data_IF_214831015199
#
_entry.id   IF_214831015199
#
_cell.length_a   1.000
_cell.length_b   1.000
_cell.length_c   1.000
_cell.angle_alpha   90.00
_cell.angle_beta   90.00
_cell.angle_gamma   90.00
#
_symmetry.space_group_name_H-M   'P 1'
#
loop_
_entity.id
_entity.type
_entity.pdbx_description
1 polymer ?
#
# COMPACT_ATOMS: atom_id res chain seq x y z
N UNK A 1 -11.55 0.26 -29.47
CA UNK A 1 -10.42 -1.31 -29.10
C UNK A 1 -9.29 -0.70 -28.16
N UNK A 2 -8.73 0.19 -28.47
CA UNK A 2 -6.88 0.54 -27.73
C UNK A 2 -7.07 0.59 -26.22
N UNK A 3 -8.23 0.85 -25.47
CA UNK A 3 -8.37 0.95 -23.97
C UNK A 3 -8.17 -0.32 -23.50
N UNK A 4 -9.19 -1.00 -23.80
CA UNK A 4 -8.90 -2.47 -23.28
C UNK A 4 -7.68 -3.36 -23.05
N UNK A 5 -6.61 -3.31 -24.55
CA UNK A 5 -5.12 -3.66 -24.66
C UNK A 5 -4.60 -2.74 -23.78
N UNK A 6 -4.85 -1.39 -23.02
CA UNK A 6 -3.96 -0.85 -22.40
C UNK A 6 -4.06 -0.82 -20.81
N UNK A 7 -5.41 -1.38 -20.55
CA UNK A 7 -6.14 -1.92 -19.46
C UNK A 7 -5.32 -3.10 -18.94
N UNK A 8 -5.40 -4.01 -20.32
CA UNK A 8 -4.46 -5.61 -19.87
C UNK A 8 -3.41 -5.40 -19.44
N UNK A 9 -2.58 -4.72 -20.36
CA UNK A 9 -0.90 -4.49 -19.97
C UNK A 9 -0.53 -3.87 -18.65
N UNK A 10 -1.23 -2.71 -18.35
CA UNK A 10 -1.59 -2.31 -16.97
C UNK A 10 -1.49 -2.89 -16.01
N UNK A 11 -2.60 -4.19 -16.43
CA UNK A 11 -2.54 -4.63 -14.92
C UNK A 11 -1.73 -6.45 -14.71
N UNK A 12 -1.12 -6.47 -15.84
CA UNK A 12 -0.22 -7.36 -16.14
C UNK A 12 1.26 -6.57 -15.13
N UNK A 13 1.57 -5.71 -15.26
CA UNK A 13 2.82 -4.61 -15.00
C UNK A 13 2.70 -4.71 -13.62
N UNK A 14 1.04 -4.31 -13.24
CA UNK A 14 0.95 -3.75 -11.63
C UNK A 14 0.96 -5.41 -10.92
N UNK A 15 0.57 -6.78 -11.77
CA UNK A 15 0.51 -7.88 -11.28
C UNK A 15 2.48 -8.42 -10.77
N UNK A 16 2.97 -8.32 -12.24
CA UNK A 16 4.42 -8.37 -12.03
C UNK A 16 5.19 -8.08 -11.01
N UNK A 17 5.31 -6.15 -10.81
CA UNK A 17 5.29 -5.49 -10.08
C UNK A 17 5.16 -5.62 -8.78
N UNK A 18 4.07 -6.14 -8.08
CA UNK A 18 3.64 -6.70 -6.80
C UNK A 18 4.18 -8.12 -6.50
N UNK A 19 4.10 -9.20 -7.42
CA UNK A 19 5.46 -10.41 -7.22
C UNK A 19 6.37 -10.14 -6.58
N UNK A 20 7.27 -9.00 -7.52
CA UNK A 20 8.17 -8.54 -7.14
C UNK A 20 8.76 -8.09 -5.90
N UNK A 21 8.04 -7.06 -5.18
CA UNK A 21 7.65 -6.57 -3.89
C UNK A 21 7.23 -7.74 -2.77
N UNK A 22 6.99 -8.58 -3.57
CA UNK A 22 6.55 -9.95 -2.54
C UNK A 22 7.86 -10.91 -2.31
N UNK A 23 8.69 -10.93 -3.71
CA UNK A 23 9.63 -11.39 -2.98
C UNK A 23 10.45 -10.96 -2.11
N UNK A 24 11.10 -9.61 -2.64
CA UNK A 24 11.80 -8.74 -1.66
C UNK A 24 11.55 -8.73 -0.31
N UNK A 25 10.02 -8.57 -0.08
CA UNK A 25 9.75 -9.08 1.43
C UNK A 25 9.64 -10.33 2.07
N UNK A 26 10.04 -11.53 1.73
CA UNK A 26 10.28 -12.61 1.12
C UNK A 26 11.75 -12.77 1.71
N UNK A 27 12.24 -12.24 0.76
CA UNK A 27 13.91 -12.56 1.12
C UNK A 27 14.57 -11.83 2.40
N UNK A 28 13.80 -10.88 3.14
CA UNK A 28 14.75 -10.24 4.01
C UNK A 28 15.55 -9.50 4.12
N UNK A 29 15.24 -8.55 3.10
CA UNK A 29 16.53 -7.43 2.60
C UNK A 29 17.62 -7.69 1.55
N UNK A 30 17.39 -9.11 1.06
CA UNK A 30 18.39 -9.53 0.18
C UNK A 30 18.72 -9.28 -1.31
N UNK A 31 17.53 -8.81 -2.11
CA UNK A 31 17.33 -8.39 -3.18
C UNK A 31 17.23 -7.05 -3.04
N UNK A 32 18.37 -6.71 -4.12
CA UNK A 32 18.99 -5.64 -4.34
C UNK A 32 17.58 -4.24 -5.07
N UNK A 33 16.98 -4.84 -5.62
CA UNK A 33 16.64 -3.96 -6.54
C UNK A 33 14.47 -4.54 -7.24
N UNK A 34 13.45 -3.69 -6.81
CA UNK A 34 12.49 -4.20 -7.39
C UNK A 34 11.82 -4.00 -8.59
N UNK A 35 12.42 -2.72 -9.68
CA UNK A 35 11.78 -2.29 -10.41
C UNK A 35 12.65 -2.95 -11.64
N UNK A 36 13.89 -2.98 -11.25
CA UNK A 36 14.69 -3.64 -12.57
C UNK A 36 14.62 -5.29 -12.46
N UNK A 37 14.10 -5.82 -11.50
CA UNK A 37 13.56 -7.50 -11.21
C UNK A 37 11.81 -7.12 -12.25
N UNK A 38 11.18 -6.62 -12.02
CA UNK A 38 10.05 -6.61 -12.91
C UNK A 38 10.11 -6.11 -14.36
N UNK A 39 11.66 -5.71 -14.56
CA UNK A 39 11.92 -5.56 -16.18
C UNK A 39 11.77 -3.43 -16.25
N UNK A 40 11.10 -3.35 -15.19
CA UNK A 40 10.65 -1.62 -15.09
C UNK A 40 12.24 -0.70 -15.74
N UNK A 41 12.17 -0.15 -17.04
CA UNK A 41 13.45 0.45 -17.34
C UNK A 41 12.63 2.33 -17.28
N UNK A 42 13.58 2.92 -17.86
CA UNK A 42 13.13 4.20 -18.22
C UNK A 42 11.76 5.06 -19.18
N UNK A 43 11.99 4.12 -20.45
CA UNK A 43 11.19 4.15 -21.40
C UNK A 43 10.04 3.49 -21.40
N UNK A 44 9.49 2.65 -20.16
CA UNK A 44 8.67 2.08 -19.77
C UNK A 44 7.56 2.61 -18.79
N UNK A 45 6.56 3.29 -19.68
CA UNK A 45 5.44 4.15 -19.17
C UNK A 45 4.46 3.32 -18.19
N UNK A 46 4.22 1.92 -19.07
CA UNK A 46 3.54 0.92 -18.22
C UNK A 46 3.43 0.45 -17.08
N UNK A 47 4.80 0.28 -16.95
CA UNK A 47 6.10 0.06 -15.68
C UNK A 47 5.67 1.06 -14.61
N UNK A 48 6.01 2.43 -15.03
CA UNK A 48 5.76 3.59 -13.92
C UNK A 48 4.68 4.10 -14.04
N UNK A 49 3.77 3.41 -14.80
CA UNK A 49 1.99 3.67 -14.20
C UNK A 49 1.52 2.79 -12.87
N UNK A 50 1.99 1.04 -13.54
CA UNK A 50 2.03 0.19 -12.63
C UNK A 50 2.65 1.13 -10.89
N UNK A 51 3.52 1.45 -10.56
CA UNK A 51 4.17 1.85 -9.41
C UNK A 51 3.50 2.87 -8.81
N UNK A 52 2.67 4.01 -9.70
CA UNK A 52 1.60 4.66 -9.13
C UNK A 52 0.61 3.70 -8.42
N UNK A 53 0.07 2.41 -9.36
CA UNK A 53 -0.85 1.69 -8.57
C UNK A 53 -0.34 0.80 -7.00
N UNK A 54 0.88 0.21 -7.11
CA UNK A 54 1.25 -0.19 -5.90
C UNK A 54 1.51 0.43 -5.09
N UNK A 55 1.83 2.23 -5.45
CA UNK A 55 2.25 3.08 -4.22
C UNK A 55 3.37 2.94 -3.48
N UNK A 56 2.91 3.64 -2.07
CA UNK A 56 4.24 3.66 -1.33
C UNK A 56 5.06 2.28 -1.02
N UNK A 57 4.05 0.94 -1.59
CA UNK A 57 4.44 -0.60 -1.25
C UNK A 57 5.49 -0.91 -2.20
N UNK A 58 6.49 0.06 -3.12
CA UNK A 58 6.92 -0.16 -4.20
C UNK A 58 8.45 -0.22 -3.33
N UNK A 59 8.98 0.66 -2.14
CA UNK A 59 9.66 1.24 -1.32
C UNK A 59 9.24 0.14 0.41
N UNK A 60 8.55 -0.35 0.78
CA UNK A 60 7.70 -1.37 1.65
C UNK A 60 8.68 -1.82 2.22
N UNK A 61 9.36 -2.97 1.10
CA UNK A 61 10.27 -3.55 1.73
C UNK A 61 11.94 -3.03 2.73
N UNK A 62 12.65 -1.89 1.63
CA UNK A 62 13.52 -0.89 2.42
C UNK A 62 12.64 -0.60 3.64
N UNK A 63 11.90 0.07 3.88
CA UNK A 63 11.16 0.85 5.17
C UNK A 63 11.10 -0.34 6.11
N UNK A 64 10.12 -1.27 6.29
CA UNK A 64 10.14 -2.85 7.14
C UNK A 64 11.48 -3.12 7.87
N UNK A 65 12.49 -3.77 6.71
CA UNK A 65 14.02 -3.61 6.78
C UNK A 65 14.49 -2.34 7.40
N UNK A 66 14.37 -1.77 7.22
CA UNK A 66 15.85 -0.43 7.37
C UNK A 66 16.79 -0.12 6.87
N UNK A 67 16.26 -0.78 5.65
CA UNK A 67 17.54 -0.77 4.42
C UNK A 67 17.53 0.77 3.68
N UNK A 68 18.17 1.06 2.88
CA UNK A 68 18.57 1.96 1.95
C UNK A 68 18.02 1.14 0.91
N UNK A 69 16.76 1.92 -0.23
CA UNK A 69 16.31 1.06 -1.43
C UNK A 69 17.15 1.55 -2.01
N UNK A 70 16.96 0.74 -3.12
CA UNK A 70 17.75 0.86 -4.38
C UNK A 70 17.51 2.16 -5.34
N UNK A 71 18.87 2.95 -5.56
CA UNK A 71 18.64 4.26 -6.28
C UNK A 71 17.69 4.40 -7.64
N UNK A 72 17.74 3.01 -8.04
CA UNK A 72 17.14 2.79 -9.42
C UNK A 72 15.50 3.03 -9.40
N UNK A 73 15.24 2.28 -7.82
CA UNK A 73 13.45 2.03 -7.75
C UNK A 73 13.30 3.65 -7.25
N UNK A 74 13.86 3.88 -6.49
CA UNK A 74 13.83 5.37 -6.03
C UNK A 74 13.56 6.64 -7.02
N UNK A 75 14.40 6.54 -8.19
CA UNK A 75 14.05 7.19 -9.59
C UNK A 75 12.88 6.66 -10.35
N UNK A 76 12.86 5.39 -10.41
CA UNK A 76 11.47 5.16 -10.79
C UNK A 76 10.40 5.61 -9.92
N UNK A 77 10.40 5.37 -8.81
CA UNK A 77 9.05 5.99 -7.40
C UNK A 77 9.13 7.02 -7.58
N UNK A 78 10.06 8.61 -7.64
CA UNK A 78 9.89 9.38 -8.17
C UNK A 78 9.26 10.19 -9.29
N UNK A 79 9.67 9.34 -10.06
CA UNK A 79 9.02 9.95 -11.18
C UNK A 79 8.10 9.15 -11.44
N UNK A 80 7.46 8.15 -11.32
CA UNK A 80 5.91 7.65 -11.11
C UNK A 80 4.85 9.09 -9.97
N UNK A 81 5.44 9.81 -8.90
CA UNK A 81 4.82 10.41 -8.29
C UNK A 81 4.71 11.82 -9.50
N UNK A 82 5.93 12.14 -9.84
CA UNK A 82 5.99 13.79 -11.00
C UNK A 82 4.59 12.93 -11.85
N UNK A 83 4.55 12.07 -12.51
CA UNK A 83 4.22 11.79 -13.65
C UNK A 83 2.73 11.74 -13.83
N UNK A 84 2.18 10.92 -12.51
CA UNK A 84 0.98 10.89 -12.39
C UNK A 84 0.17 11.16 -11.09
N UNK A 85 0.30 12.65 -10.96
CA UNK A 85 -0.41 13.41 -9.21
C UNK A 85 -2.03 13.17 -9.71
N UNK A 86 -2.37 13.24 -8.78
CA UNK A 86 -4.03 12.65 -8.68
C UNK A 86 -4.62 14.17 -9.40
N UNK A 87 -5.98 13.61 -10.17
CA UNK A 87 -6.44 15.02 -10.73
C UNK A 87 -7.30 15.73 -9.76
N UNK A 88 -7.71 16.84 -9.65
CA UNK A 88 -8.36 17.80 -8.80
C UNK A 88 -9.48 17.08 -8.58
N UNK A 89 -10.33 16.45 -8.96
CA UNK A 89 -11.26 15.61 -8.52
C UNK A 89 -11.26 14.35 -8.31
N UNK A 90 -10.04 13.74 -7.77
CA UNK A 90 -9.30 12.21 -7.80
C UNK A 90 -10.31 12.01 -6.56
N UNK A 91 -10.56 10.53 -6.57
CA UNK A 91 -10.75 10.10 -5.29
C UNK A 91 -10.18 10.03 -3.98
N UNK A 92 -10.98 10.19 -2.85
CA UNK A 92 -9.99 10.03 -1.61
C UNK A 92 -8.98 9.09 -1.52
N UNK A 93 -9.05 8.16 -1.80
CA UNK A 93 -8.49 7.07 -1.90
C UNK A 93 -6.89 7.24 -2.55
N UNK A 94 -7.06 8.06 -4.22
CA UNK A 94 -6.14 8.60 -4.94
C UNK A 94 -5.13 9.47 -4.18
N UNK A 95 -5.89 10.42 -3.51
CA UNK A 95 -4.85 11.67 -3.11
C UNK A 95 -4.47 11.04 -2.40
N UNK A 96 -5.08 10.21 -1.17
CA UNK A 96 -4.18 9.84 -0.20
C UNK A 96 -3.14 8.72 -0.56
N UNK A 97 -2.96 7.65 -1.55
CA UNK A 97 -2.42 6.74 -1.88
C UNK A 97 -1.01 7.88 -2.59
N UNK A 98 -1.06 8.83 -2.94
CA UNK A 98 -0.11 10.04 -3.71
C UNK A 98 0.16 10.40 -2.69
N UNK A 99 -0.31 11.17 -1.31
CA UNK A 99 0.87 10.92 -0.51
C UNK A 99 1.41 10.23 0.12
N UNK A 100 0.92 9.26 0.41
CA UNK A 100 1.74 8.07 0.83
C UNK A 100 3.36 8.01 0.13
N UNK A 101 3.02 7.72 -0.82
CA UNK A 101 4.13 8.40 -2.17
C UNK A 101 5.06 9.62 -1.87
N UNK A 102 4.34 10.24 -1.32
CA UNK A 102 5.85 11.36 -1.63
C UNK A 102 5.80 11.76 -0.33
N UNK A 103 5.19 11.07 1.39
CA UNK A 103 5.73 10.92 2.27
C UNK A 103 7.24 10.41 2.61
N UNK A 104 6.50 8.86 1.42
CA UNK A 104 7.48 7.72 1.58
C UNK A 104 9.10 8.70 0.94
N UNK A 105 8.79 8.69 -0.29
CA UNK A 105 10.16 9.32 -0.87
C UNK A 105 10.99 10.04 0.14
N UNK A 106 10.14 11.16 0.95
CA UNK A 106 10.76 12.62 1.80
C UNK A 106 11.66 11.33 2.69
N UNK A 107 10.65 10.79 3.10
CA UNK A 107 11.78 9.65 3.95
C UNK A 107 13.16 9.12 3.98
N UNK A 108 12.51 8.23 2.84
CA UNK A 108 14.18 7.59 2.32
C UNK A 108 14.89 8.28 1.37
N UNK A 109 14.59 9.44 0.27
CA UNK A 109 15.19 10.19 -0.60
C UNK A 109 14.91 11.80 -0.35
N UNK A 110 15.44 12.41 1.20
CA UNK A 110 15.04 14.18 1.18
C UNK A 110 15.41 14.64 -0.02
N UNK A 111 16.53 14.49 -0.55
CA UNK A 111 17.34 15.19 -1.62
C UNK A 111 16.44 15.40 -2.72
N UNK A 112 15.83 14.26 -2.84
CA UNK A 112 15.25 14.36 -3.99
C UNK A 112 13.32 15.57 -3.98
N UNK A 113 12.76 15.62 -3.22
CA UNK A 113 12.00 16.36 -2.30
C UNK A 113 12.15 17.53 -2.24
N UNK A 114 13.32 18.12 -2.58
CA UNK A 114 13.92 19.47 -1.97
C UNK A 114 13.50 20.36 -3.56
N UNK A 115 12.45 21.23 -3.24
CA UNK A 115 11.92 22.06 -4.44
C UNK A 115 10.74 21.60 -5.11
N UNK A 116 10.36 20.40 -5.04
CA UNK A 116 8.75 20.21 -5.27
C UNK A 116 7.86 21.69 -5.07
N UNK A 117 6.98 21.62 -5.84
CA UNK A 117 6.28 23.29 -5.92
C UNK A 117 5.12 23.21 -4.61
N UNK A 118 5.57 23.98 -3.57
CA UNK A 118 4.67 24.09 -2.09
C UNK A 118 3.62 25.31 -3.46
N UNK A 119 2.82 25.08 -3.55
CA UNK A 119 1.45 25.32 -4.48
C UNK A 119 0.48 25.58 -3.31
N UNK A 120 0.74 26.48 -2.67
CA UNK A 120 -0.47 27.05 -1.91
C UNK A 120 -1.09 26.31 -0.37
N UNK A 121 -0.69 24.84 -0.42
CA UNK A 121 -0.66 24.12 0.58
C UNK A 121 1.05 23.57 1.10
N UNK A 122 1.27 23.56 2.00
CA UNK A 122 2.60 22.55 2.19
C UNK A 122 2.43 21.13 1.57
N UNK A 123 3.35 20.19 0.33
CA UNK A 123 3.46 19.60 -0.73
C UNK A 123 2.93 18.60 0.02
N UNK A 124 2.82 18.54 1.61
CA UNK A 124 2.73 17.28 3.17
C UNK A 124 1.54 17.11 3.72
N UNK A 125 0.78 18.53 3.65
CA UNK A 125 -0.60 18.70 4.32
C UNK A 125 -1.34 17.15 3.86
N UNK A 126 -1.60 16.47 4.58
CA UNK A 126 -2.50 15.28 4.91
C UNK A 126 -3.99 15.71 4.05
N UNK A 127 -4.55 14.89 3.22
CA UNK A 127 -5.46 14.81 2.69
C UNK A 127 -6.62 14.90 3.50
N UNK A 128 -8.26 15.77 3.74
CA UNK A 128 -8.64 15.11 4.96
C UNK A 128 -9.40 13.66 5.00
N UNK A 129 -9.72 13.66 5.79
CA UNK A 129 -10.18 12.18 6.60
C UNK A 129 -11.53 12.49 6.78
N UNK A 130 -12.38 13.58 6.10
CA UNK A 130 -13.26 13.76 6.06
C UNK A 130 -14.35 12.57 5.05
N UNK A 131 -15.56 11.76 5.62
CA UNK A 131 -16.34 10.90 5.33
C UNK A 131 -15.41 9.32 5.46
N UNK A 132 -14.37 9.22 6.06
CA UNK A 132 -13.24 7.89 7.00
C UNK A 132 -14.15 7.87 8.05
N UNK A 133 -14.31 9.02 9.19
CA UNK A 133 -14.18 9.04 10.56
C UNK A 133 -15.77 8.71 10.92
N UNK A 134 -16.46 9.49 10.19
CA UNK A 134 -18.10 9.48 10.26
C UNK A 134 -18.80 8.31 9.57
N UNK A 135 -18.04 7.42 8.76
CA UNK A 135 -18.79 6.78 7.75
C UNK A 135 -19.20 5.06 8.37
N UNK A 136 -20.56 4.32 7.62
CA UNK A 136 -20.81 3.24 8.39
C UNK A 136 -19.69 2.29 8.34
N UNK A 137 -19.30 1.58 9.44
CA UNK A 137 -18.49 0.48 9.85
C UNK A 137 -18.32 -0.08 8.26
N UNK A 138 -18.77 -0.45 7.78
CA UNK A 138 -19.18 -1.64 6.05
C UNK A 138 -18.30 -0.67 5.08
N UNK A 139 -18.59 0.85 4.90
CA UNK A 139 -18.00 1.69 4.16
C UNK A 139 -16.25 2.26 4.37
N UNK A 140 -16.23 2.46 5.65
CA UNK A 140 -15.02 2.79 6.74
C UNK A 140 -14.19 1.41 6.41
N UNK A 141 -14.78 0.11 6.26
CA UNK A 141 -13.99 -0.71 5.99
C UNK A 141 -13.53 -1.63 4.54
N UNK A 142 -13.87 -0.84 3.99
CA UNK A 142 -14.26 -1.13 2.27
C UNK A 142 -12.60 0.58 1.94
N UNK A 143 -12.89 1.82 2.97
CA UNK A 143 -12.25 2.55 2.27
C UNK A 143 -11.12 2.45 2.64
N UNK A 144 -10.96 1.79 3.96
CA UNK A 144 -9.32 1.45 4.61
C UNK A 144 -8.89 0.81 4.12
N UNK A 145 -9.19 -0.10 3.21
CA UNK A 145 -8.61 -1.61 2.53
C UNK A 145 -7.83 -0.91 1.37
N UNK A 146 -8.78 -0.35 0.65
CA UNK A 146 -7.93 0.75 -0.22
C UNK A 146 -6.70 1.79 0.17
N UNK A 147 -6.85 1.67 1.18
CA UNK A 147 -5.81 2.31 2.20
C UNK A 147 -4.35 1.64 2.35
N UNK A 148 -4.67 0.57 1.88
CA UNK A 148 -3.37 -0.50 2.99
C UNK A 148 -2.35 -0.14 2.78
N UNK A 149 -1.55 1.06 1.93
CA UNK A 149 -0.28 0.69 1.80
C UNK A 149 0.01 2.16 3.21
N UNK A 150 -0.81 2.91 3.31
CA UNK A 150 -0.82 3.19 4.27
C UNK A 150 -0.65 2.90 5.66
N UNK A 151 -1.13 1.73 6.06
CA UNK A 151 -0.34 0.88 7.22
C UNK A 151 0.82 0.61 7.43
N UNK A 152 1.60 0.83 7.73
CA UNK A 152 3.02 1.21 7.63
C UNK A 152 3.27 1.61 9.53
N UNK A 153 4.14 0.68 10.64
CA UNK A 153 3.87 1.01 11.76
C UNK A 153 5.01 2.56 12.35
N UNK A 154 5.71 2.81 10.98
CA UNK A 154 6.36 3.86 11.55
C UNK A 154 5.84 5.38 10.87
N UNK A 155 4.83 5.06 9.90
CA UNK A 155 4.29 5.84 9.25
C UNK A 155 2.99 6.81 10.00
N UNK A 156 2.93 7.41 10.53
CA UNK A 156 1.90 8.48 11.45
C UNK A 156 1.00 8.70 10.04
N UNK A 157 0.19 8.93 10.13
CA UNK A 157 -0.88 9.46 9.57
C UNK A 157 -2.14 9.81 9.87
N UNK A 158 -3.31 10.69 10.06
CA UNK A 158 -4.67 10.72 10.18
C UNK A 158 -5.88 9.81 10.18
N UNK A 159 -5.11 9.16 8.44
CA UNK A 159 -5.68 7.90 8.55
C UNK A 159 -5.81 6.71 9.37
N UNK A 160 -4.32 6.18 9.60
CA UNK A 160 -4.13 5.75 10.91
C UNK A 160 -4.67 6.02 12.38
N UNK A 161 -4.79 7.25 12.94
CA UNK A 161 -5.64 7.78 13.86
C UNK A 161 -7.17 7.13 13.74
N UNK A 162 -7.53 7.83 12.44
CA UNK A 162 -8.60 7.25 12.54
C UNK A 162 -8.97 5.36 12.68
N UNK A 163 -8.38 5.18 12.06
CA UNK A 163 -8.30 3.54 12.41
C UNK A 163 -8.17 2.49 13.39
N UNK A 164 -7.49 3.16 13.96
CA UNK A 164 -6.75 3.08 15.51
C UNK A 164 -8.01 3.16 16.39
N UNK A 165 -9.35 4.30 16.67
CA UNK A 165 -10.01 4.66 16.96
C UNK A 165 -11.04 3.29 16.63
N UNK A 166 -11.49 2.54 15.52
CA UNK A 166 -12.54 1.48 14.80
C UNK A 166 -11.76 0.41 14.58
N UNK A 167 -10.95 -0.30 15.16
CA UNK A 167 -10.27 -1.48 14.97
C UNK A 167 -11.27 -2.91 15.41
N UNK A 168 -12.41 -2.16 16.04
CA UNK A 168 -13.73 -3.74 16.07
C UNK A 168 -14.54 -3.13 14.30
N UNK A 169 -14.21 -2.24 13.84
CA UNK A 169 -14.87 -1.94 12.87
C UNK A 169 -14.17 -2.61 11.46
N UNK A 170 -13.05 -2.58 11.91
CA UNK A 170 -11.77 -3.38 11.03
C UNK A 170 -12.19 -5.16 11.18
N UNK A 171 -12.29 -5.08 12.29
CA UNK A 171 -12.33 -6.74 12.78
C UNK A 171 -13.65 -7.42 11.94
N UNK A 172 -14.39 -6.45 11.72
CA UNK A 172 -16.21 -6.83 11.37
C UNK A 172 -16.01 -6.65 9.53
N UNK A 173 -14.82 -5.67 9.43
CA UNK A 173 -15.09 -5.37 7.98
C UNK A 173 -14.19 -6.63 7.33
N UNK A 174 -13.24 -7.13 7.93
CA UNK A 174 -12.06 -8.32 7.95
C UNK A 174 -13.31 -9.44 7.96
N UNK A 175 -13.89 -10.01 8.41
CA UNK A 175 -14.44 -11.18 8.38
C UNK A 175 -15.77 -11.22 7.67
N UNK A 176 -16.46 -9.63 7.10
CA UNK A 176 -16.85 -9.55 6.27
C UNK A 176 -16.70 -9.42 4.69
N UNK A 177 -15.61 -9.26 4.61
CA UNK A 177 -15.04 -9.81 3.22
C UNK A 177 -14.36 -11.00 2.71
N UNK A 178 -13.72 -11.52 4.24
CA UNK A 178 -13.44 -13.12 3.96
C UNK A 178 -14.70 -14.26 3.24
N UNK A 179 -15.80 -13.89 4.34
CA UNK A 179 -17.29 -14.56 4.19
C UNK A 179 -17.91 -14.18 2.27
N UNK A 180 -17.63 -13.14 2.05
CA UNK A 180 -17.68 -12.84 0.40
C UNK A 180 -17.36 -12.72 -0.57
N UNK A 181 -15.43 -13.59 0.08
CA UNK A 181 -14.22 -14.10 -0.66
C UNK A 181 -13.91 -12.54 -1.79
N UNK A 182 -14.08 -11.68 -1.09
CA UNK A 182 -13.02 -10.55 -1.27
C UNK A 182 -11.96 -10.29 -0.59
N UNK A 183 -11.12 -10.84 -1.40
CA UNK A 183 -9.62 -11.36 -0.45
C UNK A 183 -8.67 -10.33 -0.29
N UNK A 184 -8.76 -9.22 -2.10
CA UNK A 184 -8.22 -8.32 -1.52
C UNK A 184 -8.65 -7.15 -0.68
N UNK A 185 -9.78 -6.57 -0.03
CA UNK A 185 -10.36 -6.20 0.61
C UNK A 185 -10.23 -7.08 2.27
N UNK A 186 -10.28 -8.34 2.39
CA UNK A 186 -9.62 -8.80 3.35
C UNK A 186 -8.36 -9.11 3.79
N UNK A 187 -7.21 -8.88 2.35
CA UNK A 187 -5.95 -8.57 2.99
C UNK A 187 -5.55 -7.01 3.72
N UNK A 188 -6.56 -6.31 2.88
CA UNK A 188 -6.09 -5.00 2.97
C UNK A 188 -6.17 -4.61 4.38
N UNK A 189 -7.58 -5.03 4.49
CA UNK A 189 -7.98 -4.81 6.08
C UNK A 189 -7.13 -5.34 7.45
N UNK A 190 -6.70 -6.66 7.20
CA UNK A 190 -5.44 -7.50 7.68
C UNK A 190 -4.77 -7.11 7.83
N UNK A 191 -3.97 -5.94 7.08
CA UNK A 191 -2.91 -5.21 7.32
C UNK A 191 -2.68 -4.50 8.16
N UNK A 192 -4.01 -3.60 8.34
CA UNK A 192 -4.07 -2.80 9.26
C UNK A 192 -4.45 -3.23 10.72
N UNK A 193 -5.25 -4.21 10.67
CA UNK A 193 -5.30 -4.88 12.10
C UNK A 193 -4.13 -5.19 12.60
N UNK A 194 -2.99 -5.77 11.81
CA UNK A 194 -1.73 -6.21 11.98
C UNK A 194 -0.80 -4.86 12.28
N UNK A 195 -0.95 -4.08 11.57
CA UNK A 195 -0.50 -2.77 11.75
C UNK A 195 -1.00 -1.99 13.53
N UNK A 196 -1.75 -1.83 13.89
CA UNK A 196 -2.57 -1.55 14.54
C UNK A 196 -2.66 -1.88 15.78
N UNK A 197 -2.68 -3.51 16.16
CA UNK A 197 -3.04 -4.23 17.28
C UNK A 197 -4.50 -3.76 17.44
N UNK A 198 -4.85 -4.54 18.88
CA UNK A 198 -5.85 -4.20 19.35
C UNK A 198 -7.17 -5.02 18.87
N UNK A 199 -7.18 -5.58 17.94
CA UNK A 199 -8.23 -6.54 17.61
C UNK A 199 -8.54 -7.49 18.93
N UNK A 200 -10.20 -8.21 18.43
CA UNK A 200 -10.36 -8.98 19.43
C UNK A 200 -9.70 -10.44 19.18
N UNK A 201 -9.84 -10.95 20.70
CA UNK A 201 -8.69 -12.01 20.61
C UNK A 201 -9.44 -13.49 19.95
N UNK A 202 -10.78 -12.96 20.19
CA UNK A 202 -11.67 -14.20 18.93
C UNK A 202 -11.42 -14.52 17.70
N UNK A 203 -11.06 -12.74 16.77
CA UNK A 203 -11.08 -12.83 15.48
C UNK A 203 -10.06 -14.05 14.81
N UNK A 204 -8.52 -14.16 15.91
CA UNK A 204 -7.78 -15.07 14.99
C UNK A 204 -7.05 -14.94 14.05
N UNK A 205 -6.81 -13.45 13.86
CA UNK A 205 -6.44 -12.92 13.03
C UNK A 205 -5.25 -13.15 11.78
N UNK A 206 -3.96 -14.42 12.69
CA UNK A 206 -3.01 -14.61 12.33
C UNK A 206 -3.06 -16.06 10.90
N UNK A 207 -4.44 -16.62 11.50
CA UNK A 207 -5.29 -17.79 11.25
C UNK A 207 -6.04 -17.37 10.02
N UNK A 208 -6.61 -16.21 9.85
CA UNK A 208 -7.77 -15.23 9.45
C UNK A 208 -6.83 -15.30 7.58
N UNK A 209 -5.49 -14.75 8.06
CA UNK A 209 -4.40 -14.12 7.17
C UNK A 209 -3.57 -15.25 6.46
N UNK A 210 -3.73 -16.70 6.86
CA UNK A 210 -3.20 -17.78 6.59
C UNK A 210 -4.42 -18.36 5.29
N UNK A 211 -5.48 -18.03 5.96
CA UNK A 211 -6.74 -18.64 5.30
C UNK A 211 -7.07 -17.32 3.86
N UNK A 212 -6.53 -16.35 4.04
CA UNK A 212 -7.29 -15.26 2.88
C UNK A 212 -5.97 -15.53 1.76
N UNK A 213 -4.32 -15.74 2.42
CA UNK A 213 -3.13 -16.06 1.53
C UNK A 213 -3.71 -17.08 0.53
N UNK A 214 -4.16 -18.47 1.31
CA UNK A 214 -4.36 -19.74 0.44
C UNK A 214 -5.50 -19.44 -0.36
N UNK A 215 -6.79 -18.64 -0.13
CA UNK A 215 -7.87 -18.58 -0.98
C UNK A 215 -7.40 -17.47 -2.02
N UNK A 216 -6.38 -16.25 -1.64
CA UNK A 216 -6.62 -15.14 -2.81
C UNK A 216 -6.18 -15.36 -3.97
N UNK A 217 -5.10 -17.09 -3.83
CA UNK A 217 -4.63 -17.64 -5.34
C UNK A 217 -3.46 -17.42 -5.74
N UNK A 218 -3.39 -16.66 -6.92
CA UNK A 218 -2.29 -16.19 -7.67
C UNK A 218 -2.63 -14.46 -7.54
N UNK A 219 -3.57 -13.98 -6.91
CA UNK A 219 -3.22 -12.64 -6.16
C UNK A 219 -2.40 -11.71 -6.08
N UNK A 220 -1.25 -11.26 -6.80
CA UNK A 220 0.00 -10.74 -5.60
C UNK A 220 -0.07 -9.52 -4.94
N UNK A 221 -1.31 -8.94 -5.01
CA UNK A 221 -1.38 -8.05 -4.48
C UNK A 221 -2.15 -8.33 -2.60
N UNK A 222 -2.97 -9.55 -2.75
CA UNK A 222 -3.49 -10.05 -1.34
C UNK A 222 -1.99 -10.16 -1.11
N UNK A 223 -1.17 -11.39 -1.44
CA UNK A 223 0.22 -11.96 -1.18
C UNK A 223 1.01 -10.76 -0.56
N UNK A 224 1.16 -9.07 -1.16
CA UNK A 224 1.90 -8.18 -0.42
C UNK A 224 1.21 -8.01 0.55
N UNK A 225 -0.10 -7.76 0.76
CA UNK A 225 -0.87 -6.89 2.31
C UNK A 225 -0.63 -7.90 3.01
N UNK A 226 -0.94 -9.57 2.64
CA UNK A 226 -0.51 -10.18 4.03
C UNK A 226 0.79 -10.52 4.24
N UNK A 227 1.84 -10.25 3.54
CA UNK A 227 2.93 -10.64 4.39
C UNK A 227 3.67 -9.19 4.67
N UNK A 228 2.99 -8.12 4.52
CA UNK A 228 3.54 -6.86 5.09
C UNK A 228 2.99 -6.79 6.34
N UNK A 229 1.65 -7.61 6.12
CA UNK A 229 0.71 -8.14 8.08
C UNK A 229 1.33 -8.45 8.90
N UNK A 230 2.30 -9.81 8.27
CA UNK A 230 3.05 -10.78 9.11
C UNK A 230 4.14 -10.38 9.71
N UNK A 231 5.25 -9.46 8.59
CA UNK A 231 6.09 -8.83 9.19
C UNK A 231 6.03 -7.72 10.32
N UNK A 232 4.91 -7.03 10.26
CA UNK A 232 4.66 -6.09 10.87
C UNK A 232 4.26 -6.39 12.54
N UNK A 233 3.31 -7.68 12.57
CA UNK A 233 3.08 -8.73 13.83
C UNK A 233 4.39 -9.07 14.42
N UNK A 234 5.37 -9.47 13.74
CA UNK A 234 6.39 -10.33 13.81
C UNK A 234 7.51 -9.13 14.84
N UNK A 235 7.32 -7.85 14.26
CA UNK A 235 8.00 -6.40 14.76
C UNK A 235 7.70 -6.24 16.21
N UNK A 236 6.22 -6.20 16.27
CA UNK A 236 5.33 -6.03 17.32
C UNK A 236 5.83 -6.85 18.52
N UNK A 237 6.46 -8.35 18.38
CA UNK A 237 6.45 -9.17 19.26
C UNK A 237 7.88 -9.00 19.90
N UNK A 238 8.66 -8.34 19.47
CA UNK A 238 10.21 -8.21 19.48
C UNK A 238 10.24 -7.20 20.60
#
# INVERSE_FOLDING_TARGET
>A
MNQSSASSRLTDAVHDLANEVVLALRSGGHLATVCGAAGIHENDRTGIAAVRVIGADLLLPSVLYGQRPHPGDVEVFHRAVREFPPRPDASPSAAWGHWAMLSTLRRVAPSLTTGLPADGVSALDEPGVTGLDDAPWQAFSHQISLLAPLAVPAAASSVASVARGRVTDLARGFVRAVRRRDWLQASGTGRWLAALGGEPPTLGLDRGLDFVELMGGQDPRVALNVRAARLMTEERGR
#
